data_IF_281662208871
#
_entry.id   IF_281662208871
#
_cell.length_a   1.000
_cell.length_b   1.000
_cell.length_c   1.000
_cell.angle_alpha   90.00
_cell.angle_beta   90.00
_cell.angle_gamma   90.00
#
_symmetry.space_group_name_H-M   'P 1'
#
loop_
_entity.id
_entity.type
_entity.pdbx_description
1 polymer ?
#
# COMPACT_ATOMS: atom_id res chain seq x y z
N UNK A 1 22.07 -20.73 -3.65
CA UNK A 1 23.30 -19.89 -3.17
C UNK A 1 22.72 -19.87 -1.67
N UNK A 2 24.42 -20.42 -0.79
CA UNK A 2 24.08 -20.35 0.68
C UNK A 2 24.32 -18.58 0.69
N UNK A 3 23.15 -18.00 2.11
CA UNK A 3 23.43 -16.69 3.06
C UNK A 3 24.19 -16.86 4.13
N UNK A 4 25.36 -16.22 4.52
CA UNK A 4 25.96 -16.38 5.63
C UNK A 4 25.55 -14.58 6.47
N UNK A 5 25.53 -15.12 7.85
CA UNK A 5 25.40 -13.87 8.33
C UNK A 5 25.73 -13.43 8.88
N UNK A 6 26.64 -11.78 9.35
CA UNK A 6 27.84 -11.48 10.23
C UNK A 6 28.79 -11.22 9.25
N UNK A 7 29.00 -11.88 8.19
CA UNK A 7 29.91 -11.68 7.18
C UNK A 7 30.36 -10.42 6.78
N UNK A 8 31.64 -9.67 6.87
CA UNK A 8 32.01 -8.30 6.04
C UNK A 8 33.18 -8.39 6.90
N UNK A 9 34.73 -8.01 5.54
CA UNK A 9 35.91 -8.60 5.32
C UNK A 9 36.43 -6.82 4.62
N UNK A 10 37.50 -6.64 5.28
CA UNK A 10 38.09 -5.48 3.95
C UNK A 10 38.61 -5.86 2.77
N UNK A 11 39.34 -5.40 1.73
CA UNK A 11 40.03 -5.81 0.60
C UNK A 11 41.00 -4.94 0.37
N UNK A 12 42.26 -5.40 0.28
CA UNK A 12 43.76 -4.27 -0.21
C UNK A 12 43.67 -4.39 -1.81
N UNK A 13 42.32 -4.97 -2.66
CA UNK A 13 42.79 -5.32 -4.11
C UNK A 13 42.74 -3.84 -4.69
N UNK A 14 43.18 -3.95 -5.95
CA UNK A 14 43.77 -2.58 -6.38
C UNK A 14 42.52 -3.02 -8.12
N UNK A 15 42.04 -2.31 -8.78
CA UNK A 15 41.72 -2.77 -10.28
C UNK A 15 40.00 -3.37 -10.09
N UNK A 16 40.12 -3.51 -11.11
CA UNK A 16 38.80 -4.20 -11.34
C UNK A 16 38.54 -6.11 -11.64
N UNK A 17 40.03 -6.70 -11.00
CA UNK A 17 40.03 -8.20 -10.72
C UNK A 17 39.44 -8.69 -9.46
N UNK A 18 39.82 -9.97 -9.50
CA UNK A 18 39.36 -10.84 -8.14
C UNK A 18 39.71 -10.09 -6.94
N UNK A 19 38.76 -10.49 -5.98
CA UNK A 19 38.92 -9.65 -4.68
C UNK A 19 39.90 -10.46 -3.99
N UNK A 20 40.60 -10.03 -3.27
CA UNK A 20 41.41 -10.27 -1.90
C UNK A 20 40.83 -10.32 -1.22
N UNK A 21 40.43 -11.15 -0.10
CA UNK A 21 39.50 -10.82 1.28
C UNK A 21 40.38 -10.75 2.28
N UNK A 22 40.62 -9.60 3.03
CA UNK A 22 41.59 -9.12 4.14
C UNK A 22 40.93 -9.41 5.50
N UNK A 23 41.34 -8.61 6.57
CA UNK A 23 41.43 -9.33 8.02
C UNK A 23 39.20 -8.73 7.92
N UNK A 24 38.23 -9.16 9.08
CA UNK A 24 37.11 -9.13 9.25
C UNK A 24 37.57 -7.43 9.81
N UNK A 25 35.86 -6.63 9.28
CA UNK A 25 36.17 -5.50 9.76
C UNK A 25 35.64 -5.72 11.23
N UNK A 26 35.85 -4.89 11.90
CA UNK A 26 35.23 -4.43 13.80
C UNK A 26 33.68 -5.00 14.10
N UNK A 27 33.72 -5.60 14.68
CA UNK A 27 32.44 -7.09 15.32
C UNK A 27 31.51 -7.51 13.75
N UNK A 28 32.37 -8.11 13.53
CA UNK A 28 31.93 -9.03 11.99
C UNK A 28 32.77 -9.93 11.90
N UNK A 29 32.04 -11.30 11.01
CA UNK A 29 33.10 -12.33 11.10
C UNK A 29 33.71 -12.48 9.30
N UNK A 30 34.98 -13.06 9.47
CA UNK A 30 35.11 -13.26 8.14
C UNK A 30 34.39 -14.25 7.61
N UNK A 31 34.81 -14.72 6.23
CA UNK A 31 33.64 -15.39 5.35
C UNK A 31 33.61 -16.91 5.60
N UNK A 32 35.25 -17.26 5.77
CA UNK A 32 35.09 -18.80 6.62
C UNK A 32 34.79 -18.73 7.86
N UNK A 33 34.86 -18.10 8.96
CA UNK A 33 34.04 -17.94 10.38
C UNK A 33 32.70 -17.47 10.28
N UNK A 34 31.86 -16.91 9.31
CA UNK A 34 30.35 -17.04 9.02
C UNK A 34 29.84 -18.49 8.35
N UNK A 35 31.32 -19.08 7.93
CA UNK A 35 30.65 -20.88 7.18
C UNK A 35 30.94 -21.14 6.25
N UNK A 36 31.18 -20.01 5.83
CA UNK A 36 31.79 -19.99 3.85
C UNK A 36 32.52 -20.97 3.86
N UNK A 37 32.37 -22.25 2.36
CA UNK A 37 33.48 -23.40 2.36
C UNK A 37 34.11 -22.70 0.86
N UNK A 38 35.07 -22.98 0.72
CA UNK A 38 35.91 -23.14 -0.51
C UNK A 38 34.99 -23.43 -2.03
N UNK A 39 34.71 -23.27 -2.69
CA UNK A 39 34.03 -23.24 -3.83
C UNK A 39 32.47 -22.50 -3.85
N UNK A 40 32.09 -21.99 -2.76
CA UNK A 40 30.64 -21.17 -2.63
C UNK A 40 30.59 -20.35 -3.34
N UNK A 41 29.40 -20.51 -3.82
CA UNK A 41 29.44 -18.92 -4.79
C UNK A 41 28.10 -18.00 -3.65
N UNK A 42 29.18 -16.93 -3.73
CA UNK A 42 28.40 -16.00 -2.10
C UNK A 42 27.79 -14.61 -3.03
N UNK A 43 26.50 -14.27 -2.89
CA UNK A 43 26.18 -13.04 -3.19
C UNK A 43 27.52 -12.39 -2.37
N UNK A 44 28.40 -10.96 -2.71
CA UNK A 44 28.59 -10.13 -2.10
C UNK A 44 28.19 -8.19 -2.80
N UNK A 45 28.42 -7.70 -1.45
CA UNK A 45 28.10 -6.14 -1.74
C UNK A 45 29.70 -5.92 -1.40
N UNK A 46 29.55 -4.74 -2.42
CA UNK A 46 31.29 -4.63 -2.05
C UNK A 46 31.37 -2.80 -2.25
N UNK A 47 31.51 -2.47 -1.40
CA UNK A 47 31.95 -0.55 -0.49
C UNK A 47 32.95 -0.55 -0.82
N UNK A 48 33.16 0.42 -1.80
CA UNK A 48 34.45 1.33 -1.72
C UNK A 48 34.56 2.52 -1.59
N UNK A 49 35.41 3.19 -1.12
CA UNK A 49 35.47 4.43 -1.36
C UNK A 49 36.61 4.79 -1.99
N UNK A 50 36.09 5.82 -2.36
CA UNK A 50 37.12 6.00 -4.30
C UNK A 50 36.98 8.00 -4.18
N UNK A 51 38.33 8.28 -3.60
CA UNK A 51 38.51 9.85 -3.34
C UNK A 51 37.57 9.94 -1.76
N UNK A 52 36.52 10.67 -1.46
CA UNK A 52 35.88 11.21 -0.63
C UNK A 52 34.34 10.30 -0.57
N UNK A 53 33.82 9.65 -1.78
CA UNK A 53 32.54 9.00 -2.15
C UNK A 53 32.60 8.13 -1.57
N UNK A 54 31.20 7.54 -1.59
CA UNK A 54 30.82 5.60 -1.42
C UNK A 54 30.79 4.93 -2.86
N UNK A 55 31.54 4.23 -3.85
CA UNK A 55 30.68 3.41 -4.62
C UNK A 55 30.25 2.23 -4.19
N UNK A 56 29.62 1.92 -4.59
CA UNK A 56 29.17 0.57 -4.24
C UNK A 56 28.80 -0.45 -5.41
N UNK A 57 29.13 -1.64 -5.65
CA UNK A 57 28.96 -2.84 -6.64
C UNK A 57 27.82 -4.07 -5.70
N UNK A 58 26.92 -4.69 -5.80
CA UNK A 58 26.81 -6.15 -5.86
C UNK A 58 26.84 -7.17 -7.22
N UNK A 59 27.66 -8.39 -6.76
CA UNK A 59 27.63 -9.26 -7.82
C UNK A 59 27.81 -10.42 -7.09
N UNK A 60 27.92 -11.53 -7.80
CA UNK A 60 28.20 -13.05 -7.40
C UNK A 60 29.48 -13.52 -7.72
N UNK A 61 30.05 -14.13 -6.77
CA UNK A 61 31.48 -14.82 -6.89
C UNK A 61 31.51 -15.99 -6.15
N UNK A 62 32.48 -16.67 -6.90
CA UNK A 62 33.34 -18.16 -6.19
C UNK A 62 34.10 -17.61 -5.19
N UNK A 63 33.84 -18.16 -4.18
CA UNK A 63 34.89 -17.85 -2.96
C UNK A 63 36.07 -18.78 -2.95
N UNK A 64 37.36 -18.78 -2.57
CA UNK A 64 38.33 -19.47 -2.65
C UNK A 64 38.93 -19.25 -1.09
N UNK A 65 38.97 -20.31 -0.25
CA UNK A 65 39.40 -20.15 1.05
C UNK A 65 40.90 -20.51 1.11
N UNK A 66 41.56 -20.24 0.45
CA UNK A 66 43.05 -20.54 0.22
C UNK A 66 43.82 -19.75 1.51
N UNK A 67 45.02 -19.64 1.57
CA UNK A 67 45.95 -19.15 2.65
C UNK A 67 46.13 -17.53 2.50
N UNK A 68 45.48 -17.59 1.18
CA UNK A 68 44.87 -15.94 0.59
C UNK A 68 43.56 -15.70 0.21
N UNK A 69 42.84 -15.90 1.23
CA UNK A 69 41.08 -16.18 1.00
C UNK A 69 40.79 -14.68 -0.44
N UNK A 70 39.81 -15.44 -1.59
CA UNK A 70 39.36 -14.73 -2.75
C UNK A 70 37.98 -14.88 -2.84
N UNK A 71 37.55 -13.95 -3.69
CA UNK A 71 36.11 -14.05 -4.16
C UNK A 71 36.66 -13.56 -5.58
N UNK A 72 36.12 -14.24 -6.38
CA UNK A 72 35.69 -13.80 -8.34
C UNK A 72 34.85 -12.55 -7.93
N UNK A 73 34.49 -12.16 -9.14
CA UNK A 73 33.40 -10.93 -9.09
C UNK A 73 32.80 -11.12 -11.00
N UNK A 74 31.68 -11.46 -10.60
CA UNK A 74 30.65 -11.26 -11.64
C UNK A 74 29.26 -10.46 -11.24
N UNK A 75 29.56 -8.87 -11.32
CA UNK A 75 28.67 -8.09 -11.32
C UNK A 75 27.34 -7.99 -12.04
N UNK A 76 26.33 -7.71 -11.05
CA UNK A 76 24.86 -7.78 -11.24
C UNK A 76 24.53 -6.29 -11.57
N UNK A 77 24.85 -5.51 -10.25
CA UNK A 77 24.51 -3.58 -10.57
C UNK A 77 25.52 -2.97 -9.87
N UNK A 78 26.02 -1.78 -10.48
CA UNK A 78 27.03 -1.16 -9.78
C UNK A 78 27.11 0.69 -10.23
N UNK A 79 27.35 1.09 -9.79
CA UNK A 79 27.56 2.61 -9.30
C UNK A 79 28.40 3.43 -10.50
N UNK A 80 29.19 1.86 -11.18
CA UNK A 80 30.18 2.65 -12.17
C UNK A 80 29.53 2.02 -13.46
N UNK A 81 28.10 2.78 -13.78
CA UNK A 81 27.19 2.20 -14.84
C UNK A 81 27.11 0.54 -15.31
N UNK A 82 27.23 -0.29 -14.13
CA UNK A 82 26.74 -1.38 -14.00
C UNK A 82 28.26 -2.57 -14.26
N UNK A 83 29.38 -1.84 -14.55
CA UNK A 83 30.47 -2.47 -14.67
C UNK A 83 31.05 -2.19 -13.36
N UNK A 84 32.16 -3.46 -13.20
CA UNK A 84 33.23 -3.72 -12.27
C UNK A 84 33.96 -2.11 -11.99
N UNK A 85 33.31 -1.99 -10.11
CA UNK A 85 34.20 -1.05 -9.91
C UNK A 85 35.66 -0.95 -9.67
N UNK A 86 36.66 -0.42 -9.99
CA UNK A 86 37.92 0.42 -10.43
C UNK A 86 38.26 0.44 -8.78
N UNK A 87 38.78 -0.68 -7.89
CA UNK A 87 39.24 -0.27 -6.67
C UNK A 87 40.92 0.63 -6.98
N UNK A 88 40.40 1.59 -6.05
CA UNK A 88 41.91 2.30 -5.92
C UNK A 88 42.77 1.43 -4.87
N UNK A 89 42.71 0.53 -4.22
CA UNK A 89 43.46 -0.16 -3.04
C UNK A 89 42.68 0.22 -1.62
N UNK A 90 44.15 -0.14 -0.64
CA UNK A 90 44.01 0.31 0.80
C UNK A 90 43.38 -0.38 2.06
N UNK A 91 42.95 -0.13 2.74
CA UNK A 91 42.20 -0.92 4.21
C UNK A 91 40.77 -0.30 4.45
N UNK A 92 40.34 0.74 3.58
CA UNK A 92 38.83 1.03 3.67
C UNK A 92 37.91 0.65 2.35
N UNK A 93 38.19 -0.56 2.07
CA UNK A 93 37.22 -1.03 0.69
C UNK A 93 36.46 -2.77 1.60
N UNK A 94 35.89 -2.28 1.90
CA UNK A 94 35.13 -3.41 2.50
C UNK A 94 33.92 -4.43 1.68
N UNK A 95 34.23 -5.71 1.35
CA UNK A 95 32.96 -6.65 1.40
C UNK A 95 32.52 -7.30 2.06
N UNK A 96 30.44 -7.73 1.75
CA UNK A 96 30.15 -8.39 2.61
C UNK A 96 29.36 -9.33 2.22
N UNK A 97 29.09 -9.93 2.42
CA UNK A 97 27.97 -11.22 1.95
C UNK A 97 26.90 -10.51 2.39
N UNK A 98 25.81 -10.32 1.14
CA UNK A 98 24.26 -9.65 1.26
C UNK A 98 23.57 -10.66 0.51
N UNK A 99 22.41 -10.51 0.68
CA UNK A 99 21.41 -10.65 -0.44
C UNK A 99 21.33 -9.49 -1.51
N UNK A 100 21.25 -10.14 -2.59
CA UNK A 100 20.84 -9.57 -4.04
C UNK A 100 19.12 -9.33 -4.06
N UNK A 101 18.50 -8.34 -4.61
CA UNK A 101 17.14 -8.50 -5.54
C UNK A 101 17.25 -10.05 -5.56
N UNK A 102 17.52 -10.41 -6.83
CA UNK A 102 17.02 -11.73 -7.52
C UNK A 102 17.10 -13.41 -6.62
N UNK A 103 17.87 -12.68 -4.94
CA UNK A 103 17.71 -14.06 -4.71
C UNK A 103 16.56 -14.24 -4.05
N UNK A 104 15.80 -13.19 -3.92
CA UNK A 104 14.49 -13.29 -3.16
C UNK A 104 13.32 -13.41 -4.03
N UNK A 105 13.50 -14.04 -5.02
CA UNK A 105 12.42 -14.60 -5.95
C UNK A 105 11.37 -15.17 -5.56
N UNK A 106 10.29 -14.56 -5.36
CA UNK A 106 9.32 -15.51 -5.31
C UNK A 106 8.43 -16.82 -6.65
N UNK A 107 7.50 -16.88 -6.73
CA UNK A 107 7.02 -17.85 -7.91
C UNK A 107 7.31 -17.34 -9.40
N UNK A 108 7.32 -17.54 -10.53
CA UNK A 108 7.87 -16.72 -11.90
C UNK A 108 6.73 -17.34 -12.13
N UNK A 109 6.18 -16.39 -12.99
CA UNK A 109 4.62 -17.35 -13.81
C UNK A 109 4.90 -16.66 -15.30
N UNK A 110 5.39 -17.63 -15.74
CA UNK A 110 5.56 -17.69 -17.28
C UNK A 110 5.04 -18.66 -18.48
N UNK A 111 4.49 -18.77 -19.51
CA UNK A 111 4.47 -19.19 -20.37
C UNK A 111 4.98 -21.01 -20.90
N UNK A 112 6.96 -20.60 -21.02
CA UNK A 112 7.61 -20.96 -21.01
C UNK A 112 8.90 -20.98 -20.07
N UNK A 113 9.48 -21.93 -20.27
CA UNK A 113 10.63 -22.28 -18.63
C UNK A 113 11.64 -21.11 -19.07
N UNK A 114 11.34 -20.36 -17.24
CA UNK A 114 12.70 -19.40 -17.52
C UNK A 114 14.39 -19.33 -17.52
N UNK A 115 14.88 -19.14 -18.28
CA UNK A 115 16.61 -19.14 -18.75
C UNK A 115 17.24 -18.13 -17.46
N UNK A 116 18.66 -18.61 -16.88
CA UNK A 116 19.36 -18.50 -16.09
C UNK A 116 18.42 -17.33 -14.77
N UNK A 117 17.85 -18.51 -13.99
CA UNK A 117 17.33 -18.35 -12.78
C UNK A 117 18.10 -18.64 -11.57
N UNK A 118 18.04 -18.65 -10.38
CA UNK A 118 18.98 -19.13 -9.11
C UNK A 118 18.22 -20.29 -9.18
N UNK A 119 19.31 -21.07 -8.44
CA UNK A 119 19.41 -21.79 -8.02
C UNK A 119 18.00 -22.48 -6.88
N UNK A 120 17.22 -23.60 -6.92
CA UNK A 120 15.76 -23.43 -5.86
C UNK A 120 14.29 -22.41 -6.33
N UNK A 121 15.10 -21.58 -7.91
CA UNK A 121 13.60 -20.79 -8.11
C UNK A 121 12.40 -22.17 -8.43
N UNK A 122 11.36 -21.17 -8.08
CA UNK A 122 10.01 -21.64 -8.45
C UNK A 122 9.38 -21.15 -9.54
N UNK A 123 8.85 -22.19 -10.36
CA UNK A 123 8.22 -21.59 -12.08
C UNK A 123 6.95 -22.06 -11.92
N UNK A 124 5.63 -21.41 -11.78
CA UNK A 124 4.43 -22.07 -11.97
C UNK A 124 3.95 -21.28 -14.41
N UNK A 125 3.74 -22.64 -14.96
CA UNK A 125 3.67 -22.89 -16.28
C UNK A 125 2.27 -22.30 -16.25
N UNK A 126 2.12 -21.19 -16.93
CA UNK A 126 0.52 -20.05 -17.23
C UNK A 126 0.10 -21.07 -17.93
N UNK A 127 0.81 -21.76 -18.99
CA UNK A 127 -0.19 -22.68 -19.70
C UNK A 127 -0.78 -24.26 -19.37
N UNK A 128 -0.32 -24.45 -18.53
CA UNK A 128 -0.78 -25.58 -17.87
C UNK A 128 -1.01 -26.22 -16.27
N UNK A 129 -0.32 -25.06 -15.63
CA UNK A 129 -0.79 -24.85 -14.26
C UNK A 129 0.42 -25.43 -13.30
N UNK A 130 1.22 -26.37 -13.91
CA UNK A 130 2.33 -27.16 -13.40
C UNK A 130 3.46 -25.99 -12.86
N UNK A 131 3.29 -26.52 -11.66
CA UNK A 131 4.76 -25.96 -10.51
C UNK A 131 5.63 -26.47 -11.02
N UNK A 132 7.00 -25.71 -11.29
CA UNK A 132 8.13 -26.49 -11.59
C UNK A 132 9.42 -26.33 -10.75
N UNK A 133 10.24 -27.09 -10.05
CA UNK A 133 11.58 -26.11 -9.21
C UNK A 133 12.55 -26.47 -10.06
N UNK A 134 13.52 -25.40 -10.22
CA UNK A 134 14.98 -25.43 -10.68
C UNK A 134 16.39 -25.92 -9.78
N UNK A 135 16.26 -27.29 -9.97
CA UNK A 135 16.86 -27.92 -9.57
C UNK A 135 18.79 -28.41 -9.84
N UNK A 136 19.42 -28.08 -9.43
CA UNK A 136 21.08 -28.40 -9.28
C UNK A 136 21.83 -29.80 -8.80
N UNK A 137 21.79 -31.04 -9.20
CA UNK A 137 22.01 -32.17 -8.77
C UNK A 137 23.24 -32.13 -8.25
N UNK A 138 24.39 -30.87 -8.41
CA UNK A 138 25.36 -31.30 -8.32
C UNK A 138 26.19 -31.19 -9.73
N UNK A 139 25.92 -31.30 -10.78
CA UNK A 139 26.39 -31.77 -12.14
C UNK A 139 26.20 -31.01 -13.39
N UNK A 140 24.40 -30.88 -13.07
CA UNK A 140 23.23 -30.77 -14.06
C UNK A 140 22.08 -29.62 -13.88
N UNK A 141 21.35 -28.46 -14.68
CA UNK A 141 20.52 -27.87 -13.81
C UNK A 141 19.73 -28.27 -14.66
N UNK A 142 18.25 -27.70 -13.86
CA UNK A 142 16.97 -28.41 -15.07
C UNK A 142 15.62 -28.00 -14.05
N UNK A 143 14.25 -27.82 -14.85
CA UNK A 143 13.40 -27.80 -14.38
C UNK A 143 12.81 -29.12 -13.64
N UNK A 144 11.97 -29.25 -12.52
CA UNK A 144 11.53 -30.36 -12.52
C UNK A 144 10.43 -30.20 -11.82
N UNK A 145 9.03 -31.12 -12.51
CA UNK A 145 7.73 -30.93 -12.42
C UNK A 145 7.15 -31.31 -10.56
N UNK A 146 6.51 -30.13 -9.83
CA UNK A 146 6.31 -30.60 -8.68
C UNK A 146 5.06 -30.92 -8.26
N UNK A 147 4.20 -30.55 -8.99
CA UNK A 147 2.45 -31.04 -9.43
C UNK A 147 2.31 -31.67 -10.55
N UNK A 148 1.67 -32.65 -11.12
CA UNK A 148 1.64 -33.51 -11.86
C UNK A 148 0.31 -33.60 -11.58
N UNK A 149 -1.19 -33.54 -12.98
CA UNK A 149 -2.53 -33.97 -13.32
C UNK A 149 -2.36 -35.50 -12.10
N UNK A 150 -3.15 -35.59 -11.24
CA UNK A 150 -3.51 -37.02 -10.77
C UNK A 150 -3.59 -37.80 -11.68
N UNK A 151 -2.47 -39.39 -11.56
CA UNK A 151 -2.11 -39.86 -12.62
C UNK A 151 -3.73 -40.80 -12.54
N UNK A 152 -4.08 -40.92 -13.44
CA UNK A 152 -5.12 -42.06 -13.89
C UNK A 152 -5.32 -42.96 -12.88
N UNK A 153 -6.70 -43.14 -12.35
CA UNK A 153 -7.08 -43.95 -11.27
C UNK A 153 -6.71 -45.68 -12.14
N UNK A 154 -5.95 -46.31 -11.07
CA UNK A 154 -5.75 -47.85 -11.04
C UNK A 154 -6.55 -48.49 -11.80
N UNK A 155 -6.99 -49.72 -12.77
CA UNK A 155 -7.68 -50.42 -12.84
C UNK A 155 -8.19 -50.83 -11.81
N UNK A 156 -9.81 -50.93 -11.54
CA UNK A 156 -10.68 -51.43 -10.45
C UNK A 156 -10.11 -52.96 -10.25
N UNK A 157 -9.80 -53.47 -9.06
CA UNK A 157 -9.07 -54.80 -9.52
C UNK A 157 -10.52 -55.87 -9.53
N UNK A 158 -10.00 -56.72 -10.05
CA UNK A 158 -10.91 -57.79 -10.32
C UNK A 158 -12.01 -58.28 -8.94
N UNK A 159 -13.19 -58.19 -9.58
CA UNK A 159 -14.52 -58.04 -7.95
C UNK A 159 -14.14 -60.13 -7.54
N UNK A 160 -13.58 -59.95 -6.39
CA UNK A 160 -13.37 -61.38 -6.26
C UNK A 160 -15.26 -62.07 -6.31
N UNK A 161 -15.12 -63.36 -6.60
CA UNK A 161 -16.03 -64.04 -6.43
C UNK A 161 -17.06 -64.07 -5.20
N UNK A 162 -18.68 -64.19 -5.69
CA UNK A 162 -18.86 -64.15 -3.86
C UNK A 162 -18.95 -65.04 -3.41
N UNK A 163 -18.52 -64.84 -1.68
CA UNK A 163 -18.69 -65.85 -1.22
C UNK A 163 -20.42 -66.57 -1.13
N UNK A 164 -20.40 -67.46 -0.27
CA UNK A 164 -21.89 -68.49 0.10
C UNK A 164 -22.45 -67.22 0.95
N UNK A 165 -23.75 -67.08 0.44
CA UNK A 165 -24.39 -65.96 1.62
C UNK A 165 -24.63 -66.67 3.26
N UNK A 166 -24.39 -65.89 3.94
CA UNK A 166 -24.21 -65.90 5.50
C UNK A 166 -26.12 -66.19 6.53
N UNK A 167 -25.87 -67.02 7.13
CA UNK A 167 -27.48 -67.12 7.55
C UNK A 167 -27.91 -65.37 8.54
N UNK A 168 -29.02 -64.94 7.83
CA UNK A 168 -29.59 -63.95 8.14
C UNK A 168 -29.74 -63.16 10.16
N UNK A 169 -29.31 -62.14 9.75
CA UNK A 169 -28.85 -61.75 10.98
C UNK A 169 -30.03 -61.33 11.67
N UNK A 170 -30.67 -60.26 12.66
CA UNK A 170 -31.59 -59.43 13.23
C UNK A 170 -32.31 -58.69 12.21
N UNK A 171 -33.45 -58.10 12.17
CA UNK A 171 -34.20 -57.55 10.97
C UNK A 171 -33.76 -55.78 11.25
N UNK A 172 -32.55 -55.94 10.11
CA UNK A 172 -32.16 -54.58 9.69
C UNK A 172 -33.21 -53.75 9.77
N UNK A 173 -32.98 -52.52 10.28
CA UNK A 173 -33.81 -51.18 10.36
C UNK A 173 -34.63 -51.40 8.73
N UNK A 174 -35.88 -50.88 8.70
CA UNK A 174 -35.94 -50.67 6.86
C UNK A 174 -35.21 -49.76 5.94
N UNK A 175 -35.32 -49.98 4.70
CA UNK A 175 -33.94 -49.32 4.41
C UNK A 175 -34.72 -47.83 4.17
N UNK A 176 -34.05 -46.56 3.50
CA UNK A 176 -34.92 -45.56 3.64
C UNK A 176 -35.59 -45.56 2.20
N UNK A 177 -36.67 -45.05 2.38
CA UNK A 177 -37.53 -44.94 0.78
C UNK A 177 -36.28 -44.66 -0.47
N UNK A 178 -36.76 -45.92 -1.39
CA UNK A 178 -36.11 -45.62 -3.10
C UNK A 178 -36.79 -43.99 -3.23
N UNK A 179 -36.94 -43.49 -2.70
CA UNK A 179 -37.61 -42.24 -3.81
C UNK A 179 -36.92 -41.29 -4.18
N UNK A 180 -35.99 -41.47 -4.66
CA UNK A 180 -34.24 -40.64 -4.94
C UNK A 180 -34.17 -39.18 -4.03
N UNK A 181 -34.76 -39.12 -2.76
CA UNK A 181 -34.39 -38.21 -1.45
C UNK A 181 -33.48 -38.82 -0.96
N UNK A 182 -32.64 -37.86 -0.22
CA UNK A 182 -31.90 -37.64 1.02
C UNK A 182 -32.63 -37.68 2.24
N UNK A 183 -32.65 -38.84 3.25
CA UNK A 183 -33.06 -39.35 4.13
C UNK A 183 -32.15 -39.36 5.47
N UNK A 184 -32.45 -39.18 6.87
CA UNK A 184 -31.56 -39.20 7.68
C UNK A 184 -32.65 -39.70 9.03
N UNK A 185 -31.65 -40.54 10.02
CA UNK A 185 -32.08 -41.10 11.18
C UNK A 185 -32.76 -39.98 12.40
N UNK A 186 -33.69 -39.85 12.49
CA UNK A 186 -34.53 -39.09 13.72
C UNK A 186 -34.96 -40.12 15.09
N UNK A 187 -35.29 -40.24 15.94
CA UNK A 187 -35.74 -40.79 17.11
C UNK A 187 -36.24 -42.00 16.22
N UNK A 188 -35.28 -42.80 15.74
CA UNK A 188 -35.81 -44.12 15.26
C UNK A 188 -36.41 -44.48 14.06
N UNK A 189 -36.92 -43.29 13.58
CA UNK A 189 -37.45 -43.12 12.48
C UNK A 189 -36.72 -42.11 11.13
N UNK A 190 -36.79 -42.48 9.92
CA UNK A 190 -36.48 -41.81 8.81
C UNK A 190 -37.39 -40.37 8.72
N UNK A 191 -36.48 -39.61 8.68
CA UNK A 191 -37.09 -38.36 8.32
C UNK A 191 -36.31 -37.65 6.88
N UNK A 192 -37.13 -36.88 5.92
CA UNK A 192 -36.56 -36.44 4.75
C UNK A 192 -35.31 -35.45 4.90
N UNK A 193 -34.08 -35.33 4.73
CA UNK A 193 -33.29 -33.99 4.79
C UNK A 193 -33.97 -33.24 3.85
N UNK A 194 -33.70 -32.16 4.60
CA UNK A 194 -34.37 -30.94 3.43
C UNK A 194 -32.71 -29.98 2.71
N UNK A 195 -33.06 -30.55 1.17
CA UNK A 195 -32.36 -31.13 0.26
C UNK A 195 -32.49 -29.21 -0.22
N UNK A 196 -31.39 -28.17 0.54
CA UNK A 196 -31.94 -27.05 0.15
C UNK A 196 -31.47 -26.61 -1.21
N UNK A 197 -31.75 -26.22 -2.51
CA UNK A 197 -31.34 -26.22 -3.68
C UNK A 197 -30.42 -25.05 -4.07
N UNK A 198 -29.07 -25.44 -4.31
CA UNK A 198 -28.22 -24.12 -5.04
C UNK A 198 -28.52 -22.89 -5.20
N UNK A 199 -28.11 -22.06 -4.94
CA UNK A 199 -28.38 -20.26 -5.21
C UNK A 199 -27.91 -20.15 -7.31
N UNK A 200 -28.71 -19.01 -7.56
CA UNK A 200 -28.99 -19.02 -9.14
C UNK A 200 -27.40 -19.23 -9.92
N UNK A 201 -26.60 -19.81 -10.75
CA UNK A 201 -25.53 -19.69 -11.27
C UNK A 201 -25.93 -18.02 -12.36
N UNK A 202 -25.80 -17.17 -11.51
CA UNK A 202 -25.76 -15.91 -12.45
C UNK A 202 -24.96 -14.98 -12.22
N UNK A 203 -24.06 -15.41 -11.12
CA UNK A 203 -23.05 -14.43 -11.00
C UNK A 203 -23.17 -13.47 -9.67
N UNK A 204 -24.56 -13.60 -9.67
CA UNK A 204 -25.05 -12.81 -8.04
C UNK A 204 -24.47 -13.12 -6.43
N UNK A 205 -24.40 -12.41 -5.75
CA UNK A 205 -24.31 -12.82 -4.67
C UNK A 205 -25.63 -13.26 -3.48
N UNK A 206 -26.09 -14.51 -3.11
CA UNK A 206 -27.60 -14.93 -3.23
C UNK A 206 -27.09 -15.43 -0.98
N UNK A 207 -28.08 -14.73 -0.09
CA UNK A 207 -28.13 -15.36 0.65
C UNK A 207 -29.55 -16.12 0.97
N UNK A 208 -29.90 -16.92 2.47
CA UNK A 208 -30.68 -17.22 3.07
C UNK A 208 -31.31 -16.22 3.59
N UNK A 209 -32.41 -16.03 3.21
CA UNK A 209 -33.72 -15.22 4.11
C UNK A 209 -35.00 -16.23 4.14
N UNK A 210 -35.61 -16.67 5.71
CA UNK A 210 -36.71 -17.19 5.65
C UNK A 210 -36.90 -18.70 4.95
N UNK A 211 -35.92 -19.40 4.44
CA UNK A 211 -35.77 -20.33 3.95
C UNK A 211 -35.51 -20.01 2.32
N UNK A 212 -35.81 -18.74 1.60
CA UNK A 212 -35.30 -18.39 0.25
C UNK A 212 -34.22 -17.78 0.11
N UNK A 213 -33.68 -18.14 -1.43
CA UNK A 213 -32.80 -17.47 -1.96
C UNK A 213 -33.19 -16.14 -1.84
N UNK A 214 -32.29 -15.04 -1.17
CA UNK A 214 -32.76 -13.68 -1.42
C UNK A 214 -31.21 -13.52 -2.22
N UNK A 215 -31.38 -12.29 -3.16
CA UNK A 215 -30.32 -11.68 -3.80
C UNK A 215 -29.89 -10.03 -3.10
N UNK A 216 -28.44 -10.43 -2.67
CA UNK A 216 -27.52 -9.68 -1.91
C UNK A 216 -27.17 -8.49 -2.92
N UNK A 217 -28.17 -7.09 -2.36
CA UNK A 217 -27.36 -6.18 -3.26
C UNK A 217 -25.86 -5.71 -2.72
N UNK A 218 -25.17 -5.89 -3.78
CA UNK A 218 -23.80 -5.45 -3.80
C UNK A 218 -23.56 -4.10 -3.67
N UNK A 219 -23.32 -2.91 -3.32
CA UNK A 219 -22.86 -1.81 -3.88
C UNK A 219 -21.59 -2.04 -4.25
N UNK A 220 -20.91 -2.11 -5.51
CA UNK A 220 -20.16 -1.82 -6.46
C UNK A 220 -19.33 -0.80 -5.93
N UNK A 221 -17.72 -1.12 -5.51
CA UNK A 221 -16.81 0.02 -4.97
C UNK A 221 -17.14 1.50 -5.38
N UNK A 222 -16.65 2.41 -5.04
CA UNK A 222 -16.70 3.84 -5.97
C UNK A 222 -15.63 3.88 -7.15
N UNK A 223 -15.40 4.55 -8.33
CA UNK A 223 -14.55 4.65 -9.27
C UNK A 223 -13.08 5.36 -8.16
N UNK A 224 -12.26 4.91 -8.56
CA UNK A 224 -10.43 5.04 -8.56
C UNK A 224 -9.97 6.68 -7.85
N UNK A 225 -10.26 7.19 -8.86
CA UNK A 225 -10.65 8.64 -9.34
C UNK A 225 -11.10 9.73 -8.83
N UNK A 226 -11.16 9.67 -7.68
CA UNK A 226 -12.00 11.02 -7.40
C UNK A 226 -12.84 10.55 -5.02
N UNK A 227 -13.13 11.23 -5.03
CA UNK A 227 -14.34 11.46 -3.95
C UNK A 227 -16.21 11.31 -4.65
N UNK A 228 -16.52 10.65 -3.81
CA UNK A 228 -17.84 10.39 -4.71
C UNK A 228 -19.00 10.24 -3.39
N UNK A 229 -20.29 10.70 -3.46
CA UNK A 229 -21.17 10.21 -2.77
C UNK A 229 -22.38 9.48 -3.46
N UNK A 230 -22.95 8.65 -2.18
CA UNK A 230 -23.75 7.29 -2.66
C UNK A 230 -25.02 8.22 -2.85
N UNK A 231 -25.97 7.94 -3.82
CA UNK A 231 -27.25 8.43 -3.90
C UNK A 231 -28.07 7.57 -4.92
N UNK A 232 -29.18 6.79 -4.44
CA UNK A 232 -30.17 6.42 -5.21
C UNK A 232 -29.49 4.89 -6.03
N UNK A 233 -28.42 4.62 -5.19
CA UNK A 233 -27.54 3.30 -5.88
C UNK A 233 -26.46 3.11 -6.39
N UNK A 234 -26.47 4.91 -6.93
CA UNK A 234 -25.21 5.16 -7.88
C UNK A 234 -24.23 5.96 -6.97
N UNK A 235 -23.16 5.95 -7.60
CA UNK A 235 -21.99 6.62 -7.13
C UNK A 235 -22.22 8.17 -8.16
N UNK A 236 -21.91 8.93 -7.40
CA UNK A 236 -21.75 10.80 -8.14
C UNK A 236 -20.78 11.17 -8.00
N UNK A 237 -19.70 12.47 -8.64
CA UNK A 237 -18.17 12.71 -8.15
C UNK A 237 -18.90 13.48 -6.74
N UNK A 238 -17.91 13.66 -5.87
CA UNK A 238 -18.11 15.13 -4.98
C UNK A 238 -17.51 15.95 -5.64
N UNK A 239 -18.07 16.80 -6.42
CA UNK A 239 -17.53 18.38 -6.93
C UNK A 239 -17.67 19.06 -5.14
N UNK A 240 -16.22 19.74 -5.38
CA UNK A 240 -15.99 20.25 -3.88
C UNK A 240 -14.86 21.55 -4.39
N UNK A 241 -14.89 22.43 -3.90
CA UNK A 241 -13.68 23.14 -3.77
C UNK A 241 -13.49 23.82 -2.49
N UNK A 242 -11.74 24.34 -2.37
CA UNK A 242 -11.43 24.71 -0.99
C UNK A 242 -10.23 26.00 -1.14
N UNK A 243 -10.79 27.18 -0.70
CA UNK A 243 -9.49 28.26 -0.76
C UNK A 243 -8.60 28.22 0.88
N UNK A 244 -7.98 28.96 0.61
CA UNK A 244 -6.83 29.48 1.72
C UNK A 244 -6.25 31.08 1.40
N UNK A 245 -6.17 31.70 2.38
CA UNK A 245 -5.04 32.87 2.15
C UNK A 245 -3.56 31.90 2.73
N UNK A 246 -3.00 33.21 1.30
CA UNK A 246 -1.42 32.57 1.44
C UNK A 246 -0.40 33.67 2.12
N UNK A 247 -1.28 34.83 2.33
CA UNK A 247 -0.44 35.72 3.00
C UNK A 247 -1.76 36.79 3.96
N UNK A 248 -0.98 37.17 4.68
CA UNK A 248 -1.94 37.90 5.83
C UNK A 248 -3.02 39.13 5.26
N UNK A 249 -4.03 39.50 5.55
CA UNK A 249 -4.88 40.09 4.65
C UNK A 249 -4.95 41.67 5.83
N UNK A 250 -4.38 42.81 5.53
CA UNK A 250 -5.14 44.07 6.69
C UNK A 250 -6.44 44.36 6.53
N UNK A 251 -6.89 44.88 7.51
CA UNK A 251 -8.68 44.88 7.35
C UNK A 251 -8.93 46.27 7.86
N UNK A 252 -8.07 47.41 6.85
CA UNK A 252 -8.27 48.84 6.35
C UNK A 252 -8.72 49.13 5.36
N UNK A 253 -9.65 50.05 5.20
CA UNK A 253 -9.88 51.11 6.52
C UNK A 253 -11.12 50.10 7.10
N UNK A 254 -10.99 50.77 8.10
CA UNK A 254 -12.33 49.85 9.23
C UNK A 254 -13.84 50.30 9.07
N UNK A 255 -13.93 48.87 9.00
CA UNK A 255 -15.95 48.82 8.90
C UNK A 255 -16.15 49.04 7.13
N UNK A 256 -15.03 48.54 6.78
CA UNK A 256 -15.50 47.94 5.42
C UNK A 256 -15.03 46.52 4.98
N UNK A 257 -16.20 45.70 4.38
CA UNK A 257 -15.85 44.57 4.18
C UNK A 257 -14.18 44.08 3.35
N UNK A 258 -13.66 43.47 3.45
CA UNK A 258 -12.49 43.70 2.94
C UNK A 258 -12.07 41.64 2.67
N UNK A 259 -11.87 41.77 1.18
CA UNK A 259 -11.88 39.84 0.89
C UNK A 259 -10.90 39.44 0.66
N UNK A 260 -11.12 37.93 2.12
CA UNK A 260 -10.18 37.05 1.76
C UNK A 260 -9.95 36.17 0.70
N UNK A 261 -10.15 34.69 1.11
CA UNK A 261 -10.28 33.60 0.07
C UNK A 261 -11.24 33.58 -0.46
N UNK A 262 -11.21 33.19 -1.61
CA UNK A 262 -12.75 33.05 -2.91
C UNK A 262 -12.36 31.68 -3.64
N UNK A 263 -13.41 30.70 -4.07
CA UNK A 263 -13.25 29.79 -4.83
C UNK A 263 -14.64 29.91 -5.96
N UNK A 264 -14.32 29.61 -7.26
CA UNK A 264 -15.68 29.99 -8.12
C UNK A 264 -16.04 28.09 -7.91
N UNK A 265 -17.43 28.23 -7.33
CA UNK A 265 -18.20 26.85 -7.50
C UNK A 265 -18.79 27.38 -9.22
N UNK A 266 -18.72 28.39 -10.06
CA UNK A 266 -20.14 28.44 -10.92
C UNK A 266 -21.22 28.78 -10.54
N UNK A 267 -22.19 28.81 -11.32
CA UNK A 267 -23.44 29.76 -10.86
C UNK A 267 -24.42 28.26 -11.21
N UNK A 268 -24.80 27.79 -11.06
CA UNK A 268 -25.78 26.11 -11.13
C UNK A 268 -25.57 25.26 -10.00
N UNK A 269 -26.42 24.72 -9.45
CA UNK A 269 -26.48 23.63 -8.39
C UNK A 269 -26.74 24.35 -7.07
N UNK A 270 -27.34 23.45 -6.15
CA UNK A 270 -27.13 23.42 -4.59
C UNK A 270 -25.50 23.16 -3.78
N UNK A 271 -25.31 24.13 -3.15
CA UNK A 271 -23.54 24.20 -2.36
C UNK A 271 -24.07 24.83 -0.95
N UNK A 272 -23.66 23.39 -0.13
CA UNK A 272 -22.94 23.83 1.54
C UNK A 272 -21.42 24.36 1.19
N UNK A 273 -21.70 25.55 2.35
CA UNK A 273 -20.39 26.19 2.09
C UNK A 273 -19.95 26.33 3.54
N UNK A 274 -18.93 26.45 4.15
CA UNK A 274 -18.26 26.77 5.20
C UNK A 274 -17.09 27.49 4.86
N UNK A 275 -17.09 28.61 6.03
CA UNK A 275 -15.46 29.64 5.94
C UNK A 275 -15.20 30.03 7.30
N UNK A 276 -14.49 29.82 7.65
CA UNK A 276 -13.17 30.08 9.02
C UNK A 276 -12.36 31.69 8.68
N UNK A 277 -12.60 32.41 9.29
CA UNK A 277 -11.66 33.42 9.61
C UNK A 277 -10.94 33.52 10.55
N UNK A 278 -9.23 33.30 10.57
CA UNK A 278 -8.47 33.45 11.50
C UNK A 278 -7.90 35.10 11.51
N UNK A 279 -8.15 35.74 12.57
CA UNK A 279 -7.81 36.70 12.92
C UNK A 279 -6.87 37.56 14.23
N UNK A 280 -6.15 38.77 14.05
CA UNK A 280 -5.81 39.29 15.32
C UNK A 280 -5.46 40.49 15.51
N UNK A 281 -5.09 41.61 16.10
CA UNK A 281 -4.61 42.99 16.41
C UNK A 281 -3.57 43.19 16.82
N UNK A 282 -2.37 43.57 16.62
CA UNK A 282 -0.86 43.84 17.31
C UNK A 282 -1.45 44.41 18.11
N UNK A 283 -1.79 45.74 18.53
CA UNK A 283 -1.36 46.95 18.78
C UNK A 283 -2.48 47.03 19.77
N UNK A 284 -4.14 46.16 20.28
CA UNK A 284 -4.85 46.50 21.01
C UNK A 284 -5.95 45.37 21.14
N UNK A 285 -7.06 45.68 21.73
CA UNK A 285 -8.45 45.19 21.14
C UNK A 285 -9.07 45.73 20.20
N UNK A 286 -9.75 44.34 19.94
CA UNK A 286 -10.13 44.56 18.56
C UNK A 286 -11.56 43.83 18.39
N UNK A 287 -12.35 44.45 17.01
CA UNK A 287 -13.97 43.57 16.62
C UNK A 287 -13.76 43.23 15.53
N UNK A 288 -14.43 41.88 14.90
CA UNK A 288 -14.46 41.95 13.58
C UNK A 288 -15.75 41.25 13.26
N UNK A 289 -16.34 41.45 11.91
CA UNK A 289 -17.37 41.04 11.18
C UNK A 289 -17.02 40.49 10.05
N UNK A 290 -17.00 38.72 10.03
CA UNK A 290 -17.03 37.76 9.30
C UNK A 290 -18.52 38.01 8.41
N UNK A 291 -18.18 37.40 6.95
CA UNK A 291 -19.10 37.53 6.08
C UNK A 291 -18.85 36.18 5.13
N UNK A 292 -20.01 35.52 4.81
CA UNK A 292 -19.49 34.68 3.72
C UNK A 292 -20.71 34.47 2.62
N UNK A 293 -20.32 35.10 1.64
CA UNK A 293 -21.67 35.41 0.75
C UNK A 293 -21.04 35.39 -1.02
N UNK A 294 -21.77 35.22 -1.77
CA UNK A 294 -21.19 35.60 -3.08
C UNK A 294 -21.28 36.87 -3.62
N UNK A 295 -21.07 38.21 -3.25
CA UNK A 295 -21.05 39.90 -3.27
C UNK A 295 -22.88 40.10 -3.43
N UNK A 296 -23.48 39.20 -3.46
CA UNK A 296 -25.11 39.33 -3.53
C UNK A 296 -25.83 39.21 -2.32
N UNK A 297 -25.70 37.53 -2.77
CA UNK A 297 -26.58 36.59 -1.19
C UNK A 297 -25.48 36.10 0.13
N UNK A 298 -26.08 37.08 0.91
CA UNK A 298 -25.33 36.71 2.13
C UNK A 298 -25.65 35.22 2.72
N UNK A 299 -24.83 34.02 2.94
CA UNK A 299 -25.17 32.99 3.45
C UNK A 299 -24.86 33.19 5.12
N UNK A 300 -24.15 34.06 5.57
CA UNK A 300 -23.78 34.00 7.29
C UNK A 300 -23.19 35.20 7.11
N UNK A 301 -23.34 35.37 8.70
CA UNK A 301 -22.37 36.74 9.36
C UNK A 301 -22.17 36.22 10.95
N UNK A 302 -20.80 36.82 10.96
CA UNK A 302 -20.42 36.17 12.45
C UNK A 302 -19.71 37.08 12.77
N UNK A 303 -19.72 37.65 14.42
CA UNK A 303 -18.88 38.72 14.91
C UNK A 303 -17.98 38.09 16.40
N UNK A 304 -16.99 38.31 16.24
CA UNK A 304 -16.36 38.27 17.50
C UNK A 304 -15.02 39.55 17.49
N UNK A 305 -15.49 39.70 19.64
CA UNK A 305 -14.51 40.24 19.92
C UNK A 305 -13.23 39.88 20.98
N UNK A 306 -12.19 40.80 20.63
CA UNK A 306 -11.05 39.96 21.33
C UNK A 306 -9.99 41.44 22.45
N UNK A 307 -10.32 40.76 23.94
CA UNK A 307 -9.96 42.17 24.94
C UNK A 307 -8.45 42.34 25.14
N UNK A 308 -7.60 42.07 24.22
CA UNK A 308 -6.06 42.45 24.73
C UNK A 308 -5.38 42.11 23.13
N UNK A 309 -4.39 42.93 23.24
CA UNK A 309 -3.26 42.76 21.70
C UNK A 309 -1.98 41.53 22.06
N UNK A 310 -2.36 41.48 20.83
CA UNK A 310 -1.29 39.90 20.23
C UNK A 310 -2.16 38.56 20.60
N UNK A 311 -3.31 38.96 20.73
CA UNK A 311 -4.10 37.77 21.00
C UNK A 311 -5.50 37.47 19.20
N UNK A 312 -5.20 36.20 18.88
CA UNK A 312 -6.07 36.16 17.76
C UNK A 312 -7.37 34.84 17.75
N UNK A 313 -8.46 35.02 17.14
CA UNK A 313 -9.12 34.43 17.26
C UNK A 313 -9.72 33.85 15.80
N UNK A 314 -10.71 32.97 15.99
CA UNK A 314 -11.31 32.43 15.23
C UNK A 314 -12.87 32.66 14.89
N UNK A 315 -13.55 32.99 13.94
CA UNK A 315 -15.06 33.04 13.54
C UNK A 315 -15.82 31.67 12.64
N UNK A 316 -16.39 31.40 13.01
CA UNK A 316 -16.38 30.02 11.95
C UNK A 316 -18.22 30.64 11.11
N UNK A 317 -18.23 29.92 9.86
CA UNK A 317 -19.69 30.05 9.10
C UNK A 317 -19.76 29.86 8.38
N UNK A 318 -21.15 29.33 8.09
CA UNK A 318 -21.58 27.77 7.22
C UNK A 318 -22.69 28.02 6.80
N UNK A 319 -23.30 27.48 5.84
CA UNK A 319 -24.99 28.01 5.13
C UNK A 319 -25.15 27.34 4.17
N UNK A 320 -25.98 27.21 3.13
CA UNK A 320 -26.54 26.53 1.51
C UNK A 320 -26.87 28.11 1.01
N UNK A 321 -26.13 28.00 -0.40
CA UNK A 321 -25.89 28.87 -1.47
C UNK A 321 -27.07 27.99 -2.86
N UNK A 322 -28.04 28.65 -3.24
CA UNK A 322 -28.30 27.87 -4.67
C UNK A 322 -27.92 28.73 -6.04
N UNK A 323 -27.38 28.36 -6.95
CA UNK A 323 -27.08 29.01 -8.05
C UNK A 323 -26.39 30.21 -7.82
N UNK A 324 -25.25 30.06 -7.47
CA UNK A 324 -24.19 31.36 -6.51
C UNK A 324 -24.15 32.23 -7.98
N UNK A 325 -23.92 33.15 -7.88
CA UNK A 325 -23.72 34.99 -9.34
C UNK A 325 -22.76 35.16 -8.82
N UNK A 326 -21.91 34.78 -7.99
CA UNK A 326 -20.18 35.16 -8.18
C UNK A 326 -19.65 34.28 -7.39
N UNK A 327 -17.77 34.13 -7.38
CA UNK A 327 -17.35 33.54 -6.83
C UNK A 327 -17.63 33.43 -4.93
N UNK A 328 -17.64 32.42 -4.51
CA UNK A 328 -17.85 32.35 -2.41
C UNK A 328 -16.92 32.96 -2.19
N UNK A 329 -16.81 33.72 -1.16
CA UNK A 329 -16.07 33.90 -0.49
C UNK A 329 -16.36 34.45 0.84
N UNK A 330 -15.20 34.62 1.85
CA UNK A 330 -14.91 35.13 3.08
C UNK A 330 -14.53 36.13 2.71
N UNK A 331 -15.39 37.61 3.96
CA UNK A 331 -15.21 38.83 4.12
C UNK A 331 -15.17 39.13 5.45
N UNK A 332 -14.29 40.08 5.27
CA UNK A 332 -13.98 40.47 7.14
C UNK A 332 -13.99 41.97 7.07
N UNK A 333 -14.51 42.66 7.91
CA UNK A 333 -14.79 43.81 8.16
C UNK A 333 -14.24 44.45 9.71
N UNK A 334 -12.38 45.02 10.10
CA UNK A 334 -12.80 45.73 11.48
C UNK A 334 -13.29 46.27 12.33
N UNK A 335 -13.90 46.12 13.20
CA UNK A 335 -14.30 46.85 14.71
C UNK A 335 -13.70 47.89 14.94
N UNK A 336 -13.89 49.31 14.93
CA UNK A 336 -13.18 50.02 16.08
C UNK A 336 -11.88 50.42 15.88
N UNK A 337 -10.68 49.90 14.69
CA UNK A 337 -9.66 50.01 14.47
C UNK A 337 -9.29 49.44 13.40
N UNK A 338 -8.83 50.13 12.61
CA UNK A 338 -8.00 49.88 10.99
C UNK A 338 -6.98 48.99 10.83
N UNK A 339 -6.68 48.95 12.25
CA UNK A 339 -5.03 48.15 12.36
C UNK A 339 -5.34 46.13 12.56
N UNK A 340 -6.67 45.35 12.02
CA UNK A 340 -6.88 44.40 12.24
C UNK A 340 -6.52 43.61 11.34
N UNK A 341 -6.11 42.04 11.38
CA UNK A 341 -5.27 41.35 10.25
C UNK A 341 -6.33 40.10 10.06
N UNK A 342 -6.69 39.94 8.45
CA UNK A 342 -6.83 38.64 8.01
C UNK A 342 -5.89 37.94 8.42
N UNK A 343 -5.37 36.70 9.17
CA UNK A 343 -4.13 36.11 9.15
C UNK A 343 -4.29 34.65 8.39
N UNK A 344 -3.09 34.88 7.71
CA UNK A 344 -3.02 33.44 6.69
C UNK A 344 -2.42 32.27 7.34
N UNK A 345 -1.84 32.32 8.63
CA UNK A 345 -1.15 31.39 9.67
C UNK A 345 -1.20 31.86 10.98
N UNK A 346 -1.70 30.84 11.40
CA UNK A 346 -2.00 30.98 13.21
C UNK A 346 -0.15 30.76 13.79
N UNK A 347 0.12 32.20 14.76
CA UNK A 347 1.52 31.33 15.65
C UNK A 347 0.69 32.22 16.80
N UNK A 348 0.34 31.38 17.73
CA UNK A 348 -0.19 31.98 19.18
C UNK A 348 0.84 31.75 20.66
N UNK A 349 1.87 30.88 19.98
CA UNK A 349 2.97 30.43 20.61
C UNK A 349 4.60 29.84 20.30
N UNK A 350 5.79 30.70 20.45
CA UNK A 350 7.18 30.39 20.25
C UNK A 350 7.75 29.02 19.69
N UNK A 351 6.63 27.92 20.00
CA UNK A 351 7.19 26.62 19.96
C UNK A 351 6.76 25.60 18.95
N UNK A 352 5.79 26.20 17.79
CA UNK A 352 5.82 25.48 16.48
C UNK A 352 5.08 26.07 15.73
N UNK A 353 5.35 26.00 14.32
CA UNK A 353 4.30 27.22 13.59
C UNK A 353 3.38 26.14 13.26
N UNK A 354 2.08 26.61 12.87
CA UNK A 354 1.16 25.82 13.00
C UNK A 354 0.57 26.24 11.39
N UNK A 355 0.96 25.75 10.76
CA UNK A 355 -0.06 25.83 9.12
C UNK A 355 -1.10 25.03 8.97
N UNK A 356 -1.52 25.25 10.06
CA UNK A 356 -3.08 24.04 10.27
C UNK A 356 -4.47 25.04 10.25
N UNK A 357 -4.47 26.45 10.57
CA UNK A 357 -5.10 27.61 11.23
C UNK A 357 -5.01 28.74 10.62
N UNK A 358 -5.65 28.60 9.18
CA UNK A 358 -5.43 29.67 8.09
C UNK A 358 -6.87 30.03 7.56
N UNK A 359 -7.37 31.13 7.42
CA UNK A 359 -8.38 32.06 6.87
C UNK A 359 -9.20 31.30 5.56
N UNK A 360 -9.59 30.32 5.85
CA UNK A 360 -10.03 29.69 4.81
C UNK A 360 -11.77 29.37 4.34
N UNK A 361 -12.10 28.67 2.99
CA UNK A 361 -13.46 28.69 2.93
C UNK A 361 -13.47 26.90 2.13
N UNK A 362 -14.38 26.52 2.33
CA UNK A 362 -14.98 25.06 1.27
C UNK A 362 -16.49 25.38 0.68
N UNK A 363 -16.83 24.77 -0.10
CA UNK A 363 -17.92 24.43 -0.53
C UNK A 363 -18.18 22.77 -0.93
N UNK A 364 -19.36 21.97 -0.76
CA UNK A 364 -19.75 20.96 -1.24
C UNK A 364 -20.77 21.00 -2.40
N UNK A 365 -20.92 20.50 -2.91
CA UNK A 365 -22.07 20.48 -3.84
C UNK A 365 -23.21 19.59 -3.13
N UNK A 366 -24.30 20.08 -2.97
CA UNK A 366 -25.07 18.98 -2.37
C UNK A 366 -26.47 18.85 -3.05
N UNK A 367 -26.59 19.50 -4.30
CA UNK A 367 -27.75 19.30 -5.17
C UNK A 367 -27.73 19.86 -6.69
#
# INVERSE_FOLDING_TARGET
MPLYNLARVTTPTVGTGTLALGAPVQSFLSFAQAGAQDGDTITYALEAVIGNAGAREVGRGIYNDGATPTLTRNVLRSTNNNNPLNLPGGTQQQVAIAAAAEDFGGVIVAPAAPTGVAANALWLNSTNGILYLWYHDGTTEQWIAVSGPAGPQGPVGLQGVIGPVGPTGPPSFSDANSDGALWARRNGAWERVAVHPDANADGALWARRNGAWQRVPIDTDPPVDGAYLRRNGAWIPLTHASAALTSDIALAPAHAFIDGPSIDVGTVGTWFVTGTITFGNPNGAFGIIGRLWDRTTIIADASMTMGAAGWSGCVAMSGIITNPVAPLRVSAAGLGSPEGIMLADYMRIPLVPDTTRQTHITAMRIG
#
